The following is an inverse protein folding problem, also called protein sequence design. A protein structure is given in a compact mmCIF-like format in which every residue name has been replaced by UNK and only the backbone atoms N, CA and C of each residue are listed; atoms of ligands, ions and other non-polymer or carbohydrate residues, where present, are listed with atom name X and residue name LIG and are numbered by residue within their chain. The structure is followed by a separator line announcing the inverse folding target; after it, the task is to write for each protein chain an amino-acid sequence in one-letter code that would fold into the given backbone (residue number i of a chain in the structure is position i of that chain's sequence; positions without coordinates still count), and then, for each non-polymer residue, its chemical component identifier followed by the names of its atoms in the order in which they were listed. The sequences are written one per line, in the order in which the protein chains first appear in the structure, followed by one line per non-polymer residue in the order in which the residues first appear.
data_IF_459263335700
#
_entry.id   IF_459263335700
#
_cell.length_a   1.000
_cell.length_b   1.000
_cell.length_c   1.000
_cell.angle_alpha   90.00
_cell.angle_beta   90.00
_cell.angle_gamma   90.00
#
_symmetry.space_group_name_H-M   'P 1'
#
loop_
_entity.id
_entity.type
_entity.pdbx_description
1 polymer ?
#
# COMPACT_ATOMS: atom_id res chain seq x y z
N UNK A 1 23.67 8.17 7.71
CA UNK A 1 23.63 6.53 7.56
C UNK A 1 22.90 5.49 7.66
N UNK A 2 22.89 4.59 6.88
CA UNK A 2 21.62 3.62 6.72
C UNK A 2 21.98 2.26 7.73
N UNK A 3 21.06 2.44 8.55
CA UNK A 3 20.46 0.78 9.55
C UNK A 3 20.66 -0.45 9.05
N UNK A 4 21.42 -1.29 9.12
CA UNK A 4 21.39 -2.41 8.53
C UNK A 4 21.09 -3.72 9.88
N UNK A 5 20.40 -4.39 10.03
CA UNK A 5 20.62 -5.36 11.13
C UNK A 5 20.84 -6.91 10.91
N UNK A 6 21.60 -8.17 11.21
CA UNK A 6 21.63 -9.27 10.86
C UNK A 6 20.95 -9.95 12.08
N UNK A 7 20.42 -11.09 11.85
CA UNK A 7 19.33 -11.90 12.98
C UNK A 7 19.71 -13.00 12.22
N UNK A 8 19.80 -14.27 13.48
CA UNK A 8 20.33 -15.13 13.18
C UNK A 8 21.30 -16.23 12.29
N UNK A 9 21.69 -17.30 12.15
CA UNK A 9 23.15 -17.80 11.12
C UNK A 9 22.88 -18.70 10.34
N UNK A 10 21.34 -19.14 10.11
CA UNK A 10 20.95 -20.29 9.31
C UNK A 10 21.13 -19.95 7.88
N UNK A 11 20.98 -21.49 6.96
CA UNK A 11 20.94 -21.51 5.72
C UNK A 11 20.54 -20.49 4.60
N UNK A 12 18.81 -20.33 5.40
CA UNK A 12 18.01 -19.55 4.41
C UNK A 12 18.20 -17.83 5.01
N UNK A 13 18.69 -17.72 3.92
CA UNK A 13 18.84 -16.22 3.73
C UNK A 13 17.43 -15.39 3.42
N UNK A 14 17.18 -14.48 3.88
CA UNK A 14 15.85 -13.53 3.98
C UNK A 14 16.51 -11.88 4.08
N UNK A 15 16.36 -11.20 2.90
CA UNK A 15 16.40 -9.62 3.00
C UNK A 15 15.12 -8.72 3.01
N UNK A 16 14.91 -8.02 3.97
CA UNK A 16 14.05 -6.99 3.79
C UNK A 16 14.22 -5.61 4.17
N UNK A 17 13.64 -5.00 3.57
CA UNK A 17 14.06 -3.46 3.64
C UNK A 17 12.45 -2.78 3.25
N UNK A 18 12.21 -1.42 4.03
CA UNK A 18 11.17 -0.69 3.95
C UNK A 18 11.65 0.54 3.85
N UNK A 19 10.46 1.72 4.24
CA UNK A 19 10.59 3.13 3.95
C UNK A 19 11.90 3.44 2.64
N UNK A 20 12.12 2.82 1.52
CA UNK A 20 12.72 3.22 0.36
C UNK A 20 12.20 4.89 -0.57
N UNK A 21 10.57 5.12 0.09
CA UNK A 21 9.86 6.27 -0.08
C UNK A 21 9.89 6.35 1.32
N UNK A 22 10.67 7.84 1.52
CA UNK A 22 10.44 8.39 3.33
C UNK A 22 9.15 8.83 4.05
N UNK A 23 8.45 8.84 2.98
CA UNK A 23 6.63 9.35 3.55
C UNK A 23 5.59 7.72 3.76
N UNK A 24 6.62 5.86 3.56
CA UNK A 24 5.88 5.14 3.56
C UNK A 24 6.10 4.46 5.03
N UNK A 25 5.32 4.39 6.01
CA UNK A 25 6.40 4.09 7.51
C UNK A 25 5.95 3.07 8.29
N UNK A 26 4.59 2.53 7.44
CA UNK A 26 3.66 1.18 8.42
C UNK A 26 4.58 0.41 8.48
N UNK A 27 5.15 0.21 7.43
CA UNK A 27 5.97 -1.66 7.23
C UNK A 27 7.30 -1.36 8.13
N UNK A 28 7.88 0.20 8.32
CA UNK A 28 8.99 0.16 8.79
C UNK A 28 8.70 0.01 10.76
N UNK A 29 7.22 0.47 10.93
CA UNK A 29 6.51 0.27 12.48
C UNK A 29 6.52 -1.35 12.64
N UNK A 30 6.14 -1.90 11.50
CA UNK A 30 5.53 -3.25 11.51
C UNK A 30 7.20 -3.93 11.89
N UNK A 31 7.80 -4.14 11.26
CA UNK A 31 9.11 -4.03 11.58
C UNK A 31 9.64 -4.65 12.78
N UNK A 32 9.63 -3.38 13.31
CA UNK A 32 10.04 -3.00 14.63
C UNK A 32 9.28 -4.30 15.44
N UNK A 33 8.22 -4.18 15.39
CA UNK A 33 7.29 -5.22 15.85
C UNK A 33 7.96 -6.45 15.80
N UNK A 34 8.22 -6.58 14.73
CA UNK A 34 8.99 -7.89 14.18
C UNK A 34 10.17 -8.40 14.83
N UNK A 35 10.91 -7.42 14.87
CA UNK A 35 12.15 -7.50 15.70
C UNK A 35 11.93 -7.99 16.87
N UNK A 36 11.00 -7.26 17.50
CA UNK A 36 10.71 -7.23 19.20
C UNK A 36 10.49 -8.68 19.41
N UNK A 37 9.39 -9.16 18.38
CA UNK A 37 8.69 -10.60 18.66
C UNK A 37 9.55 -11.26 18.58
N UNK A 38 10.62 -11.38 17.18
CA UNK A 38 11.92 -12.61 17.22
C UNK A 38 12.64 -12.58 18.45
N UNK A 39 12.82 -11.52 19.51
CA UNK A 39 14.05 -11.32 20.35
C UNK A 39 13.40 -11.75 21.82
N UNK A 40 11.96 -11.91 21.66
CA UNK A 40 11.84 -12.18 23.00
C UNK A 40 11.36 -13.58 23.08
N UNK A 41 11.65 -14.42 22.14
CA UNK A 41 11.12 -16.26 22.19
C UNK A 41 10.03 -16.48 22.73
N UNK A 42 9.08 -16.07 23.06
CA UNK A 42 8.09 -16.40 24.29
C UNK A 42 6.71 -17.16 24.38
N UNK A 43 6.51 -16.57 23.13
CA UNK A 43 4.84 -17.09 22.44
C UNK A 43 4.34 -17.89 21.07
N UNK A 44 5.67 -17.73 20.47
CA UNK A 44 5.27 -18.77 18.93
C UNK A 44 6.80 -19.69 18.96
N UNK A 45 6.31 -20.83 18.63
CA UNK A 45 6.68 -22.15 18.70
C UNK A 45 7.92 -22.00 17.57
N UNK A 46 8.72 -21.02 17.34
CA UNK A 46 9.96 -20.22 16.51
C UNK A 46 11.01 -20.41 17.01
N UNK A 47 11.36 -21.62 17.95
CA UNK A 47 12.14 -22.35 18.93
C UNK A 47 13.43 -22.83 17.70
N UNK A 48 14.42 -21.99 17.32
CA UNK A 48 15.79 -22.99 16.58
C UNK A 48 15.45 -21.96 15.63
N UNK A 49 14.83 -20.38 14.93
CA UNK A 49 14.91 -19.85 13.92
C UNK A 49 16.28 -19.57 13.58
N UNK A 50 16.81 -19.04 15.07
CA UNK A 50 18.35 -18.49 14.28
C UNK A 50 19.44 -19.05 13.94
N UNK A 51 18.92 -20.66 13.74
CA UNK A 51 19.89 -22.06 13.38
C UNK A 51 19.20 -21.92 11.56
N UNK A 52 18.04 -21.67 11.47
CA UNK A 52 17.06 -22.00 10.14
C UNK A 52 17.20 -20.46 8.99
N UNK A 53 17.25 -19.57 9.32
CA UNK A 53 17.43 -18.34 9.12
C UNK A 53 18.64 -17.12 9.31
N UNK A 54 19.12 -16.71 8.39
CA UNK A 54 19.51 -15.46 8.51
C UNK A 54 18.49 -14.13 8.11
N UNK A 55 18.81 -13.47 9.04
CA UNK A 55 17.22 -12.30 8.07
C UNK A 55 18.31 -11.33 8.40
N UNK A 56 18.06 -10.38 7.20
CA UNK A 56 19.05 -9.22 7.08
C UNK A 56 18.15 -8.01 7.11
N UNK A 57 17.84 -6.90 7.61
CA UNK A 57 16.76 -5.96 8.18
C UNK A 57 17.28 -4.57 7.55
N UNK A 58 17.28 -3.68 6.99
CA UNK A 58 16.82 -2.48 6.49
C UNK A 58 15.38 -2.02 6.49
N UNK A 59 15.41 -1.25 8.07
CA UNK A 59 13.92 -0.79 8.36
C UNK A 59 13.38 0.89 7.75
N UNK A 60 14.57 1.58 7.54
CA UNK A 60 14.75 2.71 7.10
C UNK A 60 15.56 3.11 5.88
N UNK A 61 15.69 3.04 4.69
CA UNK A 61 16.31 3.22 3.17
C UNK A 61 16.65 4.09 3.23
N UNK A 62 15.64 5.20 3.04
CA UNK A 62 15.61 6.65 2.87
C UNK A 62 15.08 7.60 4.02
N UNK A 63 16.43 7.94 4.57
CA UNK A 63 16.15 8.59 6.43
C UNK A 63 16.08 10.37 5.82
N UNK A 64 16.34 10.51 4.66
CA UNK A 64 15.84 11.72 4.59
C UNK A 64 14.58 12.20 4.17
N UNK A 65 14.14 11.51 3.20
CA UNK A 65 12.70 11.34 2.25
C UNK A 65 12.04 11.26 3.93
N UNK A 66 11.99 10.55 4.61
CA UNK A 66 11.70 10.01 6.35
C UNK A 66 11.49 10.97 6.87
N UNK A 67 12.58 12.05 6.78
CA UNK A 67 12.71 13.39 7.99
C UNK A 67 11.89 14.18 7.55
N UNK A 68 11.23 14.08 6.56
CA UNK A 68 10.80 15.56 5.33
C UNK A 68 9.67 15.05 5.17
N UNK A 69 9.15 13.67 5.16
CA UNK A 69 7.90 12.96 4.74
C UNK A 69 7.51 12.63 2.99
N UNK A 70 8.75 13.20 2.37
CA UNK A 70 8.43 12.73 0.94
C UNK A 70 9.23 11.68 0.65
N UNK A 71 8.13 11.05 -0.80
CA UNK A 71 8.87 9.54 -1.53
C UNK A 71 10.29 9.98 -2.26
N UNK A 72 10.64 10.73 -2.45
CA UNK A 72 12.35 11.29 -2.44
C UNK A 72 13.38 11.21 -1.89
N UNK A 73 14.03 11.09 -1.79
CA UNK A 73 15.18 10.96 -1.55
C UNK A 73 15.98 12.62 -0.90
N UNK A 74 16.93 13.06 -0.16
CA UNK A 74 17.91 14.10 -0.37
C UNK A 74 18.44 14.53 -1.65
N UNK A 75 18.20 13.79 -2.25
CA UNK A 75 18.40 14.42 -3.76
C UNK A 75 17.59 14.41 -4.75
N UNK A 76 16.13 14.16 -4.21
CA UNK A 76 15.27 14.20 -5.08
C UNK A 76 15.09 13.47 -5.73
N UNK A 77 15.79 11.86 -5.73
CA UNK A 77 16.09 10.58 -6.48
C UNK A 77 14.74 10.00 -5.97
N UNK A 78 13.44 9.46 -6.59
CA UNK A 78 12.84 8.27 -6.42
C UNK A 78 13.56 6.76 -6.04
N UNK A 79 14.02 6.05 -5.29
CA UNK A 79 15.08 5.24 -5.40
C UNK A 79 14.52 4.12 -6.07
N UNK A 80 12.97 3.61 -6.01
CA UNK A 80 12.53 2.94 -6.55
C UNK A 80 12.52 3.47 -8.40
N UNK A 81 12.85 3.89 -8.63
CA UNK A 81 13.31 4.28 -10.16
C UNK A 81 14.91 4.13 -10.28
N UNK A 82 15.70 4.13 -9.42
CA UNK A 82 16.96 4.25 -9.37
C UNK A 82 17.85 2.21 -9.35
N UNK A 83 17.20 1.67 -9.99
CA UNK A 83 18.06 0.28 -9.95
C UNK A 83 18.91 -0.25 -10.78
N UNK A 84 18.76 0.48 -11.94
CA UNK A 84 19.39 0.06 -13.41
C UNK A 84 20.70 0.92 -13.12
N UNK A 85 20.73 2.57 -12.60
CA UNK A 85 21.62 3.86 -13.05
C UNK A 85 22.25 3.68 -11.39
N UNK A 86 21.62 3.28 -10.46
CA UNK A 86 22.39 3.27 -8.89
C UNK A 86 22.77 5.07 -8.53
N UNK A 87 22.49 6.09 -9.25
CA UNK A 87 22.59 7.17 -8.74
C UNK A 87 22.62 7.50 -7.30
N UNK A 88 21.42 6.94 -6.58
CA UNK A 88 21.26 7.06 -5.24
C UNK A 88 22.40 6.24 -4.46
N UNK A 89 22.35 7.03 -3.51
CA UNK A 89 23.59 6.17 -2.05
C UNK A 89 23.02 4.89 -1.60
N UNK A 90 21.61 5.29 -1.55
CA UNK A 90 20.56 4.20 -1.60
C UNK A 90 19.93 3.01 -1.77
N UNK A 91 20.40 3.38 -3.23
CA UNK A 91 20.33 2.40 -4.14
C UNK A 91 21.59 1.54 -3.99
N UNK A 92 22.64 2.11 -3.91
CA UNK A 92 23.73 1.30 -4.03
C UNK A 92 23.99 0.58 -2.59
N UNK A 93 23.32 1.02 -1.48
CA UNK A 93 23.37 0.18 -0.66
C UNK A 93 22.36 -1.17 -0.51
N UNK A 94 21.55 -1.20 -1.32
CA UNK A 94 20.63 -1.77 -1.36
C UNK A 94 20.85 -2.71 -2.35
N UNK A 95 21.69 -2.57 -3.53
CA UNK A 95 22.18 -3.48 -4.41
C UNK A 95 23.53 -4.14 -3.66
N UNK A 96 24.18 -3.51 -3.46
CA UNK A 96 25.35 -4.44 -2.70
C UNK A 96 24.93 -5.08 -2.09
N UNK A 97 23.93 -4.96 -0.97
CA UNK A 97 23.17 -5.81 0.30
C UNK A 97 22.39 -6.92 -0.78
N UNK A 98 21.96 -6.79 -1.48
CA UNK A 98 21.56 -7.99 -2.65
C UNK A 98 22.85 -9.31 -3.19
N UNK A 99 23.52 -8.32 -3.97
CA UNK A 99 24.98 -9.19 -4.68
C UNK A 99 25.44 -9.50 -3.58
N UNK A 100 25.31 -9.42 -2.48
CA UNK A 100 26.50 -10.01 -1.67
C UNK A 100 25.79 -10.85 -0.56
N UNK A 101 24.48 -10.91 -0.06
CA UNK A 101 23.91 -12.22 0.62
C UNK A 101 23.42 -13.10 -0.62
N UNK A 102 22.95 -12.79 -1.72
CA UNK A 102 22.38 -13.65 -2.46
C UNK A 102 20.84 -14.14 -1.38
N UNK A 103 19.96 -13.49 -1.00
CA UNK A 103 18.91 -14.10 -0.41
C UNK A 103 18.05 -15.22 -1.21
N UNK A 104 17.58 -15.94 -0.06
CA UNK A 104 16.44 -16.87 -0.85
C UNK A 104 15.13 -15.95 -0.84
N UNK A 105 15.31 -15.21 -0.18
CA UNK A 105 13.54 -14.56 -0.15
C UNK A 105 13.95 -13.01 0.02
N UNK A 106 13.74 -11.81 -0.59
CA UNK A 106 13.39 -10.58 -0.81
C UNK A 106 11.75 -9.58 -0.31
N UNK A 107 11.96 -9.09 0.56
CA UNK A 107 10.38 -8.36 0.58
C UNK A 107 10.49 -7.16 0.62
N UNK A 108 10.13 -6.83 -0.29
CA UNK A 108 9.88 -4.65 -0.29
C UNK A 108 9.16 -4.40 -0.40
N UNK A 109 9.08 -3.25 1.00
CA UNK A 109 7.65 -3.12 1.83
C UNK A 109 7.38 -1.96 1.75
N UNK A 110 6.14 -1.89 1.04
CA UNK A 110 5.48 -0.21 0.67
C UNK A 110 4.38 0.06 1.79
N UNK A 111 3.99 1.74 1.11
CA UNK A 111 3.12 1.51 1.52
C UNK A 111 1.83 2.39 0.04
N UNK A 112 0.41 1.96 -0.35
CA UNK A 112 0.00 2.29 -0.83
C UNK A 112 -1.20 3.36 -0.56
N UNK A 113 -1.48 4.38 -1.67
CA UNK A 113 -2.29 5.50 -1.77
C UNK A 113 -3.25 4.72 -0.44
N UNK A 114 -3.94 5.65 0.40
CA UNK A 114 -5.31 5.12 1.21
C UNK A 114 -6.71 5.37 0.05
N UNK A 115 -6.51 5.80 -0.83
CA UNK A 115 -7.70 5.58 -1.52
C UNK A 115 -7.95 4.05 -2.68
N UNK A 116 -6.93 3.09 -2.84
CA UNK A 116 -6.70 1.95 -3.00
C UNK A 116 -7.88 0.76 -2.38
N UNK A 117 -8.35 0.25 -3.63
CA UNK A 117 -9.29 -0.78 -3.26
C UNK A 117 -9.36 -1.86 -3.97
N UNK A 118 -10.48 -2.90 -3.83
CA UNK A 118 -10.52 -4.20 -4.65
C UNK A 118 -11.94 -3.90 -5.45
N UNK A 119 -11.40 -4.05 -6.30
CA UNK A 119 -12.89 -3.74 -7.82
C UNK A 119 -13.85 -4.40 -7.54
N UNK A 120 -14.10 -5.04 -7.25
CA UNK A 120 -15.44 -6.29 -7.25
C UNK A 120 -16.11 -6.20 -6.18
N UNK A 121 -15.50 -5.85 -4.98
CA UNK A 121 -16.17 -6.03 -3.62
C UNK A 121 -16.27 -4.29 -2.66
N UNK A 122 -15.56 -3.55 -3.61
CA UNK A 122 -15.85 -1.92 -2.92
C UNK A 122 -15.27 -2.02 -1.19
N UNK A 123 -14.14 -3.30 -1.45
CA UNK A 123 -13.35 -2.90 0.29
C UNK A 123 -12.15 -2.09 -0.05
N UNK A 124 -11.52 -1.62 1.19
CA UNK A 124 -10.34 -1.26 1.13
C UNK A 124 -9.19 -2.35 0.30
N UNK A 125 -8.20 -2.20 -0.02
CA UNK A 125 -6.72 -2.71 -0.04
C UNK A 125 -5.97 -2.43 1.01
N UNK A 126 -6.14 -3.25 2.07
CA UNK A 126 -5.45 -2.92 3.10
C UNK A 126 -3.97 -3.81 3.19
N UNK A 127 -4.07 -5.00 2.79
CA UNK A 127 -2.48 -5.63 2.05
C UNK A 127 -2.64 -6.16 0.58
N UNK A 128 -1.75 -5.17 -0.06
CA UNK A 128 -1.48 -5.67 -1.29
C UNK A 128 -0.47 -6.66 -1.60
N UNK A 129 -0.51 -7.31 -2.45
CA UNK A 129 1.04 -8.13 -2.42
C UNK A 129 1.29 -8.58 -3.80
N UNK A 130 2.49 -8.63 -4.60
CA UNK A 130 2.83 -8.65 -5.51
C UNK A 130 4.10 -9.89 -5.55
N UNK A 131 4.28 -10.63 -6.33
CA UNK A 131 5.31 -11.59 -6.91
C UNK A 131 5.40 -10.78 -8.26
N UNK A 132 6.46 -9.69 -8.29
CA UNK A 132 7.03 -8.82 -9.62
C UNK A 132 7.74 -9.67 -10.44
N UNK A 133 7.87 -9.26 -12.11
CA UNK A 133 8.15 -9.36 -12.95
C UNK A 133 9.59 -9.52 -13.25
N UNK A 134 10.34 -10.36 -14.12
CA UNK A 134 11.98 -10.50 -14.58
C UNK A 134 12.02 -9.73 -16.14
N UNK A 135 10.90 -9.72 -16.19
CA UNK A 135 10.66 -9.25 -18.36
C UNK A 135 9.19 -8.58 -18.88
N UNK A 136 9.22 -7.95 -19.55
CA UNK A 136 7.90 -7.58 -20.47
C UNK A 136 6.96 -8.55 -20.30
N UNK A 137 7.21 -9.84 -21.15
CA UNK A 137 6.57 -11.36 -21.19
C UNK A 137 6.26 -11.31 -20.03
N UNK A 138 6.54 -11.10 -18.84
CA UNK A 138 5.85 -11.79 -17.61
C UNK A 138 6.10 -13.20 -17.05
N UNK A 139 7.20 -13.44 -17.84
CA UNK A 139 7.73 -15.13 -17.66
C UNK A 139 7.33 -15.36 -16.28
N UNK A 140 6.78 -16.88 -15.90
CA UNK A 140 6.92 -17.59 -14.65
C UNK A 140 8.39 -17.86 -14.51
N UNK A 141 9.54 -17.63 -13.87
CA UNK A 141 10.59 -17.89 -13.57
C UNK A 141 10.29 -18.79 -12.04
N UNK A 142 11.24 -19.87 -11.92
CA UNK A 142 11.15 -20.60 -10.71
C UNK A 142 10.71 -19.98 -9.52
N UNK A 143 12.02 -18.68 -8.84
CA UNK A 143 11.88 -17.61 -7.93
C UNK A 143 10.26 -16.94 -7.71
N UNK A 144 10.09 -16.41 -9.00
CA UNK A 144 8.44 -15.80 -9.27
C UNK A 144 7.40 -16.89 -8.67
N UNK A 145 7.51 -18.17 -9.30
CA UNK A 145 6.59 -19.00 -8.97
C UNK A 145 6.81 -19.16 -7.24
N UNK A 146 7.79 -19.29 -6.72
CA UNK A 146 7.62 -19.57 -5.53
C UNK A 146 7.25 -18.50 -4.60
N UNK A 147 7.15 -17.11 -5.15
CA UNK A 147 6.91 -15.74 -4.85
C UNK A 147 5.27 -15.79 -4.62
N UNK A 148 4.66 -15.99 -5.80
CA UNK A 148 3.25 -16.01 -5.65
C UNK A 148 2.55 -17.46 -4.87
N UNK A 149 3.06 -18.60 -4.75
CA UNK A 149 2.58 -19.52 -3.67
C UNK A 149 2.59 -19.12 -2.28
N UNK A 150 4.08 -18.06 -1.97
CA UNK A 150 4.19 -17.79 -0.80
C UNK A 150 3.07 -16.77 -0.46
N UNK A 151 2.78 -16.14 -1.35
CA UNK A 151 1.40 -14.88 -1.34
C UNK A 151 -0.04 -15.32 -1.11
N UNK A 152 0.14 -16.91 -2.28
CA UNK A 152 -1.06 -17.48 -0.93
C UNK A 152 -0.92 -18.17 0.08
N UNK A 153 -0.33 -18.24 0.39
CA UNK A 153 -0.11 -19.18 1.86
C UNK A 153 -0.09 -18.06 2.40
N UNK A 154 0.07 -16.48 2.73
CA UNK A 154 0.10 -15.36 3.76
C UNK A 154 -1.34 -14.95 3.31
N UNK A 155 -1.90 -14.58 2.24
CA UNK A 155 -3.28 -14.30 2.19
C UNK A 155 -4.04 -15.14 2.59
N UNK A 156 -4.15 -16.74 2.92
CA UNK A 156 -4.71 -17.62 3.36
C UNK A 156 -5.06 -17.33 4.34
N UNK A 157 -3.74 -16.95 5.30
CA UNK A 157 -4.03 -16.31 6.71
C UNK A 157 -4.61 -14.97 6.77
N UNK A 158 -4.23 -14.06 6.44
CA UNK A 158 -4.62 -12.93 6.59
C UNK A 158 -6.13 -12.42 6.30
N UNK A 159 -6.81 -13.82 5.28
CA UNK A 159 -8.15 -13.48 5.18
C UNK A 159 -9.14 -14.01 6.08
N UNK A 160 -8.39 -14.80 7.39
CA UNK A 160 -8.90 -14.82 8.63
C UNK A 160 -9.40 -13.72 9.79
N UNK A 161 -8.90 -12.32 9.39
CA UNK A 161 -8.22 -11.67 10.17
C UNK A 161 -9.46 -10.17 9.12
N UNK A 162 -8.66 -10.24 7.97
CA UNK A 162 -9.21 -9.04 7.37
C UNK A 162 -10.09 -9.62 6.24
N UNK A 163 -10.76 -10.25 6.02
CA UNK A 163 -12.04 -11.17 5.35
C UNK A 163 -12.09 -9.93 3.66
N UNK A 164 -11.78 -9.88 2.34
CA UNK A 164 -11.79 -9.24 1.43
C UNK A 164 -11.21 -7.66 1.46
N UNK A 165 -10.12 -7.57 2.32
CA UNK A 165 -8.94 -6.61 2.42
C UNK A 165 -7.79 -7.00 1.79
N UNK A 166 -7.40 -7.99 1.43
CA UNK A 166 -6.27 -8.42 0.90
C UNK A 166 -6.66 -8.92 -0.63
N UNK A 167 -5.56 -7.96 -1.79
CA UNK A 167 -5.23 -7.37 -2.68
C UNK A 167 -3.99 -8.57 -3.58
N UNK A 168 -4.21 -8.57 -4.76
CA UNK A 168 -2.85 -8.83 -5.55
C UNK A 168 -2.45 -7.50 -6.07
N UNK A 169 -1.38 -6.72 -6.06
CA UNK A 169 -0.95 -5.60 -7.12
C UNK A 169 -1.10 -5.91 -8.14
N UNK A 170 -0.35 -4.50 -9.60
CA UNK A 170 -0.34 -4.71 -10.31
C UNK A 170 0.64 -4.85 -11.02
N UNK A 171 1.11 -6.19 -11.65
CA UNK A 171 2.43 -6.76 -12.42
C UNK A 171 2.75 -6.35 -13.38
N UNK A 172 2.57 -4.84 -13.68
CA UNK A 172 3.50 -3.78 -15.24
C UNK A 172 4.89 -4.04 -14.45
N UNK A 173 5.67 -4.28 -15.55
CA UNK A 173 6.97 -4.63 -15.74
C UNK A 173 7.52 -2.69 -15.48
N UNK A 174 8.53 -2.95 -14.60
CA UNK A 174 9.36 -1.87 -13.99
C UNK A 174 10.69 -2.00 -14.40
N UNK A 175 11.43 -1.78 -15.13
CA UNK A 175 12.69 -2.20 -14.46
C UNK A 175 13.68 -1.84 -13.39
N UNK A 176 13.21 -0.51 -13.74
CA UNK A 176 13.88 0.62 -13.15
C UNK A 176 13.45 0.38 -11.08
N UNK A 177 12.09 -0.39 -11.00
CA UNK A 177 12.46 -0.33 -10.04
C UNK A 177 13.21 -2.01 -9.56
N UNK A 178 13.30 -1.72 -8.26
CA UNK A 178 14.15 -2.20 -6.91
C UNK A 178 13.38 -4.03 -7.16
N UNK A 179 12.15 -4.07 -6.89
CA UNK A 179 11.37 -5.40 -7.21
C UNK A 179 11.27 -6.21 -8.19
N UNK A 180 11.10 -5.47 -9.48
CA UNK A 180 11.14 -6.43 -11.03
C UNK A 180 12.69 -7.11 -10.84
N UNK A 181 13.81 -5.70 -10.58
CA UNK A 181 15.62 -6.08 -10.67
C UNK A 181 16.06 -6.63 -10.37
N UNK A 182 15.25 -6.88 -9.04
CA UNK A 182 15.99 -8.16 -7.78
C UNK A 182 15.35 -9.78 -8.53
N UNK A 183 14.15 -9.00 -9.10
CA UNK A 183 13.88 -10.87 -9.25
C UNK A 183 14.31 -11.36 -10.72
N UNK A 184 14.59 -10.05 -11.21
CA UNK A 184 15.76 -10.24 -12.63
C UNK A 184 16.86 -11.16 -12.70
N UNK A 185 17.65 -10.64 -11.32
CA UNK A 185 18.94 -11.00 -10.88
C UNK A 185 18.84 -12.48 -10.04
N UNK A 186 17.62 -13.02 -10.14
CA UNK A 186 17.30 -14.64 -9.94
C UNK A 186 16.61 -14.74 -8.41
N UNK A 187 16.18 -13.68 -7.23
CA UNK A 187 16.10 -13.67 -6.41
C UNK A 187 14.82 -13.72 -5.98
N UNK A 188 13.93 -15.23 -5.44
CA UNK A 188 12.30 -14.87 -5.20
C UNK A 188 12.38 -13.55 -4.27
N UNK A 189 11.13 -12.92 -4.96
CA UNK A 189 10.87 -11.50 -4.25
C UNK A 189 9.55 -11.16 -4.06
N UNK A 190 8.61 -10.66 -2.52
CA UNK A 190 7.56 -10.29 -2.29
C UNK A 190 7.62 -8.58 -2.53
N UNK A 191 6.97 -8.23 -3.11
CA UNK A 191 6.57 -6.58 -2.53
C UNK A 191 5.09 -6.59 -1.92
N UNK A 192 5.05 -6.03 -0.75
CA UNK A 192 4.20 -5.87 0.04
C UNK A 192 3.84 -4.39 0.06
N UNK A 193 2.58 -4.14 0.06
CA UNK A 193 1.67 -2.37 -0.29
C UNK A 193 0.84 -2.87 1.29
N UNK A 194 0.98 -1.48 1.99
CA UNK A 194 0.31 -1.61 3.11
C UNK A 194 -0.60 -0.42 2.78
N UNK A 195 -2.15 -0.54 3.27
CA UNK A 195 -3.27 0.29 2.14
C UNK A 195 -4.36 0.51 3.80
N UNK A 196 -5.17 1.60 3.51
CA UNK A 196 -5.77 1.80 4.63
C UNK A 196 -7.00 0.46 5.52
N UNK A 197 -7.40 0.46 6.21
CA UNK A 197 -8.64 -0.38 6.82
C UNK A 197 -9.64 0.78 7.15
N UNK A 198 -10.64 0.84 6.98
CA UNK A 198 -12.09 1.41 7.38
C UNK A 198 -12.09 1.99 8.81
N UNK A 199 -11.75 3.22 9.34
CA UNK A 199 -11.90 3.60 10.89
C UNK A 199 -10.32 3.51 11.37
N UNK A 200 -9.48 3.04 10.53
CA UNK A 200 -7.91 3.16 10.88
C UNK A 200 -7.24 4.43 10.15
N UNK A 201 -6.95 5.59 10.91
CA UNK A 201 -6.30 6.61 10.09
C UNK A 201 -4.74 6.40 10.39
N UNK A 202 -4.45 5.53 11.41
CA UNK A 202 -3.37 5.16 11.75
C UNK A 202 -2.67 3.82 11.16
N UNK A 203 -3.29 3.06 10.56
CA UNK A 203 -2.85 1.85 9.66
C UNK A 203 -2.58 0.58 10.57
N UNK A 204 -3.26 0.98 11.81
CA UNK A 204 -2.31 -0.27 13.03
C UNK A 204 -3.14 -1.40 12.45
N UNK A 205 -4.65 -1.73 11.62
CA UNK A 205 -4.74 -2.74 11.21
C UNK A 205 -3.59 -3.28 9.96
N UNK A 206 -3.19 -2.70 9.18
CA UNK A 206 -2.15 -3.14 7.83
C UNK A 206 -0.74 -3.08 8.58
N UNK A 207 -0.31 -2.47 9.99
CA UNK A 207 0.89 -3.00 10.70
C UNK A 207 0.59 -4.05 11.07
N UNK A 208 -0.23 -4.45 11.65
CA UNK A 208 -0.35 -5.68 12.49
C UNK A 208 -0.34 -6.92 11.83
N UNK A 209 -0.68 -6.88 10.56
CA UNK A 209 -1.04 -7.39 9.47
C UNK A 209 0.34 -7.85 8.46
N UNK A 210 1.29 -6.91 8.51
CA UNK A 210 2.67 -7.06 7.74
C UNK A 210 3.25 -8.19 8.91
N UNK A 211 3.01 -7.95 10.08
CA UNK A 211 3.87 -8.36 11.25
C UNK A 211 3.41 -10.26 11.63
N UNK A 212 2.08 -10.23 10.98
CA UNK A 212 1.48 -11.86 10.79
C UNK A 212 1.99 -11.88 9.24
N UNK A 213 2.01 -11.38 8.45
CA UNK A 213 2.78 -11.67 6.96
C UNK A 213 4.18 -12.80 6.70
N UNK A 214 5.01 -11.59 7.86
CA UNK A 214 5.96 -11.81 7.88
C UNK A 214 6.70 -13.14 8.61
N UNK A 215 5.77 -13.51 9.61
CA UNK A 215 6.02 -14.95 10.39
C UNK A 215 5.33 -16.09 9.38
N UNK A 216 4.02 -15.48 9.22
CA UNK A 216 3.39 -16.40 7.71
C UNK A 216 4.46 -17.21 6.83
N UNK A 217 5.40 -15.97 6.33
CA UNK A 217 5.91 -16.24 5.11
C UNK A 217 7.31 -17.37 5.43
N UNK A 218 8.27 -16.72 7.22
CA UNK A 218 9.06 -17.80 7.50
C UNK A 218 8.49 -19.20 8.03
N UNK A 219 7.07 -19.61 8.26
CA UNK A 219 6.64 -20.64 8.77
C UNK A 219 6.19 -21.21 7.36
N UNK A 220 5.83 -21.00 6.31
CA UNK A 220 5.48 -21.42 5.03
C UNK A 220 7.20 -21.98 4.34
N UNK A 221 8.15 -21.14 4.55
CA UNK A 221 9.65 -21.09 3.70
C UNK A 221 9.94 -22.84 4.80
N UNK A 222 9.96 -22.51 6.33
CA UNK A 222 10.76 -23.53 7.11
C UNK A 222 10.01 -24.58 6.78
N UNK A 223 8.16 -24.90 6.73
CA UNK A 223 7.83 -26.03 6.46
C UNK A 223 7.49 -26.82 4.66
N UNK A 224 7.89 -26.13 3.74
CA UNK A 224 7.13 -25.97 2.46
C UNK A 224 5.83 -25.98 2.36
N UNK A 225 5.38 -25.22 3.26
CA UNK A 225 3.47 -24.98 3.11
C UNK A 225 3.49 -24.35 2.08
N UNK A 226 3.82 -24.00 1.40
CA UNK A 226 3.60 -22.74 0.27
C UNK A 226 3.74 -23.98 -1.05
N UNK A 227 4.27 -24.98 -1.39
CA UNK A 227 4.68 -25.75 -2.78
C UNK A 227 3.10 -26.06 -3.23
N UNK A 228 2.09 -26.61 -2.28
CA UNK A 228 0.84 -26.79 -2.43
C UNK A 228 0.16 -26.04 -3.29
N UNK A 229 0.47 -24.50 -3.28
CA UNK A 229 -0.42 -23.51 -4.59
C UNK A 229 0.21 -23.78 -5.39
N UNK A 230 -1.15 -23.30 -6.41
CA UNK A 230 -0.87 -23.44 -7.88
C UNK A 230 -0.77 -21.59 -8.37
N UNK A 231 -0.24 -21.91 -9.23
CA UNK A 231 -0.16 -20.36 -10.09
C UNK A 231 -1.61 -19.71 -10.30
N UNK A 232 -2.39 -20.43 -10.50
CA UNK A 232 -4.42 -20.21 -10.29
C UNK A 232 -4.17 -19.44 -9.27
N UNK A 233 -4.29 -20.07 -8.02
CA UNK A 233 -4.24 -19.84 -6.83
C UNK A 233 -4.06 -18.36 -6.46
N UNK A 234 -2.34 -17.69 -7.15
CA UNK A 234 -2.40 -16.76 -6.95
C UNK A 234 -3.25 -15.48 -7.75
N UNK A 235 -3.55 -15.63 -9.29
CA UNK A 235 -3.96 -15.29 -10.11
C UNK A 235 -5.82 -15.51 -9.64
N UNK A 236 -6.59 -15.81 -8.85
CA UNK A 236 -7.95 -16.17 -8.26
C UNK A 236 -7.57 -14.99 -6.96
N UNK A 237 -6.37 -14.51 -6.48
CA UNK A 237 -6.10 -13.09 -5.26
C UNK A 237 -6.69 -11.69 -6.31
N UNK A 238 -8.20 -11.61 -5.66
CA UNK A 238 -8.40 -10.25 -6.53
C UNK A 238 -7.53 -8.71 -6.87
N UNK A 239 -7.44 -8.28 -7.60
CA UNK A 239 -7.03 -7.58 -8.05
C UNK A 239 -6.85 -6.08 -6.89
N UNK A 240 -6.20 -5.42 -6.80
CA UNK A 240 -6.18 -4.50 -6.33
C UNK A 240 -6.61 -3.01 -7.51
N UNK A 241 -7.41 -2.20 -7.14
CA UNK A 241 -8.01 -1.52 -7.96
C UNK A 241 -7.65 0.13 -7.58
N UNK A 242 -6.89 1.48 -8.52
CA UNK A 242 -6.65 2.69 -8.10
C UNK A 242 -8.20 3.21 -7.81
N UNK A 243 -8.04 4.66 -7.14
CA UNK A 243 -9.05 5.45 -6.78
C UNK A 243 -10.44 5.14 -6.74
N UNK A 244 -10.49 3.81 -5.81
CA UNK A 244 -12.01 3.19 -5.56
C UNK A 244 -12.37 3.72 -4.09
N UNK A 245 -11.69 4.86 -3.54
CA UNK A 245 -12.27 5.40 -1.98
C UNK A 245 -12.04 7.09 -2.69
N UNK A 246 -12.76 7.91 -2.03
CA UNK A 246 -12.91 8.82 -1.44
C UNK A 246 -12.89 9.79 -0.18
N UNK A 247 -12.21 11.05 0.64
CA UNK A 247 -12.18 10.95 1.89
C UNK A 247 -13.96 11.46 2.21
N UNK A 248 -14.77 12.20 0.77
CA UNK A 248 -15.96 12.76 1.30
C UNK A 248 -16.67 12.22 -0.45
N UNK A 249 -17.80 11.90 -0.16
CA UNK A 249 -18.58 11.49 -0.94
C UNK A 249 -19.92 12.56 -1.38
N UNK A 250 -20.63 13.36 -1.77
CA UNK A 250 -22.02 14.45 -1.62
C UNK A 250 -22.70 14.09 -2.98
N UNK A 251 -24.12 13.28 -2.28
CA UNK A 251 -24.23 12.64 -3.16
C UNK A 251 -26.18 13.71 -3.52
N UNK A 252 -26.82 13.72 -4.88
CA UNK A 252 -28.00 14.52 -4.57
C UNK A 252 -27.87 16.30 -4.81
N UNK A 253 -26.77 16.40 -4.85
CA UNK A 253 -26.86 18.07 -5.48
C UNK A 253 -27.82 18.66 -6.59
N UNK A 254 -28.49 19.63 -5.82
CA UNK A 254 -29.22 20.13 -7.15
C UNK A 254 -28.53 21.33 -7.23
N UNK A 255 -28.56 21.46 -8.51
CA UNK A 255 -28.03 22.68 -9.23
C UNK A 255 -29.13 23.51 -9.98
N UNK A 256 -29.76 24.24 -9.27
CA UNK A 256 -31.18 24.99 -9.55
C UNK A 256 -31.06 26.13 -10.04
N UNK A 257 -29.53 26.88 -10.15
CA UNK A 257 -29.09 28.52 -10.80
C UNK A 257 -29.39 28.29 -12.56
N UNK A 258 -29.83 27.34 -12.72
CA UNK A 258 -29.69 26.98 -14.61
C UNK A 258 -31.05 27.35 -15.10
N UNK A 259 -30.87 27.24 -16.60
CA UNK A 259 -32.75 26.89 -17.24
C UNK A 259 -32.55 25.84 -17.42
N UNK A 260 -32.16 24.35 -17.02
CA UNK A 260 -32.37 23.63 -16.71
C UNK A 260 -32.14 22.87 -15.54
N UNK A 261 -32.72 22.83 -14.52
CA UNK A 261 -31.93 22.45 -12.90
C UNK A 261 -31.70 20.83 -13.18
N UNK A 262 -30.31 20.65 -12.83
CA UNK A 262 -30.06 19.00 -12.89
C UNK A 262 -29.75 18.37 -11.11
N UNK A 263 -29.07 17.48 -10.79
CA UNK A 263 -29.06 16.94 -9.91
C UNK A 263 -27.34 16.27 -10.30
N UNK A 264 -26.32 16.23 -8.88
CA UNK A 264 -24.80 15.88 -9.75
C UNK A 264 -24.68 14.94 -8.35
N UNK A 265 -23.45 14.13 -7.93
CA UNK A 265 -22.41 14.41 -6.87
C UNK A 265 -21.03 14.20 -7.30
N UNK A 266 -20.64 14.85 -6.20
CA UNK A 266 -19.41 15.46 -5.61
C UNK A 266 -18.58 14.71 -5.06
N UNK A 267 -17.39 14.48 -5.07
CA UNK A 267 -16.53 13.56 -4.44
C UNK A 267 -15.48 14.51 -4.12
N UNK A 268 -14.83 14.58 -2.79
CA UNK A 268 -13.72 15.45 -2.38
C UNK A 268 -12.34 14.60 -1.60
N UNK A 269 -11.34 14.82 -1.81
CA UNK A 269 -9.94 14.36 -1.35
C UNK A 269 -9.28 15.16 -0.53
N UNK A 270 -9.05 14.88 0.59
CA UNK A 270 -7.89 16.01 1.67
C UNK A 270 -6.91 15.55 1.42
N UNK A 271 -5.67 16.53 1.01
CA UNK A 271 -4.52 16.23 0.92
C UNK A 271 -3.76 16.63 2.38
N UNK A 272 -2.58 16.11 2.51
CA UNK A 272 -1.71 15.84 3.70
C UNK A 272 -1.28 17.36 4.75
N UNK A 273 -2.19 18.24 3.84
CA UNK A 273 -1.70 19.69 4.70
C UNK A 273 -3.13 20.26 4.82
N UNK A 274 -4.40 19.39 4.83
CA UNK A 274 -6.06 19.58 5.24
C UNK A 274 -6.64 20.42 4.01
N UNK A 275 -6.20 20.37 3.00
CA UNK A 275 -6.71 21.44 2.02
C UNK A 275 -7.32 20.48 1.32
N UNK A 276 -8.57 20.49 0.78
CA UNK A 276 -9.64 19.90 0.35
C UNK A 276 -9.71 20.12 -1.46
N UNK A 277 -9.83 19.04 -2.10
CA UNK A 277 -10.17 18.98 -3.51
C UNK A 277 -10.77 17.93 -4.12
N UNK A 278 -11.43 19.04 -5.17
CA UNK A 278 -12.40 18.12 -6.24
C UNK A 278 -12.02 17.10 -6.84
N UNK A 279 -12.11 15.88 -6.43
CA UNK A 279 -11.70 14.52 -7.57
C UNK A 279 -13.08 14.50 -8.99
N UNK A 280 -14.15 14.24 -8.74
CA UNK A 280 -15.30 13.45 -9.46
C UNK A 280 -16.23 14.78 -9.54
N UNK A 281 -16.92 14.79 -10.59
CA UNK A 281 -17.94 15.98 -10.47
C UNK A 281 -19.11 14.86 -12.01
N UNK A 282 -20.45 14.63 -10.92
CA UNK A 282 -21.76 14.17 -12.13
C UNK A 282 -21.59 12.49 -11.37
N UNK A 283 -21.53 11.68 -12.08
CA UNK A 283 -22.25 10.42 -11.81
C UNK A 283 -20.91 9.52 -10.88
N UNK A 284 -21.15 9.49 -9.46
CA UNK A 284 -20.20 9.47 -8.91
C UNK A 284 -20.32 7.95 -8.19
N UNK A 285 -21.63 6.85 -8.75
CA UNK A 285 -21.75 5.36 -8.40
C UNK A 285 -21.01 4.90 -8.36
N UNK A 286 -19.98 4.70 -8.83
CA UNK A 286 -18.21 3.73 -8.71
C UNK A 286 -17.58 4.16 -8.06
N UNK A 287 -17.18 5.69 -7.11
CA UNK A 287 -16.55 5.82 -6.07
C UNK A 287 -17.10 5.87 -5.05
N UNK A 288 -16.49 4.90 -3.99
CA UNK A 288 -17.25 5.62 -2.63
C UNK A 288 -16.54 6.38 -1.67
N UNK A 289 -17.11 7.04 -0.76
CA UNK A 289 -16.58 7.73 -0.02
C UNK A 289 -16.48 7.41 2.01
N UNK A 290 -15.21 7.69 2.01
CA UNK A 290 -14.68 6.58 3.44
C UNK A 290 -16.17 8.15 4.45
N UNK A 291 -16.68 8.68 3.82
CA UNK A 291 -17.85 9.67 4.20
C UNK A 291 -18.69 9.89 3.11
N UNK A 292 -20.03 9.38 3.24
CA UNK A 292 -21.05 9.39 2.09
C UNK A 292 -22.29 10.34 2.46
N UNK A 293 -22.81 11.46 2.42
CA UNK A 293 -23.38 11.95 2.69
C UNK A 293 -24.71 13.05 1.65
N UNK A 294 -25.89 12.90 1.54
CA UNK A 294 -26.97 13.07 0.48
C UNK A 294 -27.07 14.71 0.81
N UNK A 295 -27.06 14.91 0.44
CA UNK A 295 -27.95 16.39 0.00
C UNK A 295 -28.76 16.93 -0.59
N UNK A 296 -29.68 16.14 -0.57
CA UNK A 296 -30.84 16.33 -1.02
C UNK A 296 -31.88 17.34 -0.17
N UNK A 297 -32.25 17.83 -0.87
CA UNK A 297 -32.85 19.53 -0.12
C UNK A 297 -31.87 20.17 -0.08
N UNK A 298 -30.32 20.35 0.09
CA UNK A 298 -29.11 21.38 0.19
C UNK A 298 -29.23 22.73 -1.16
N UNK A 299 -28.93 23.38 -0.86
CA UNK A 299 -28.74 24.04 -2.54
C UNK A 299 -27.17 25.02 -2.16
N UNK A 300 -26.67 24.95 -3.44
CA UNK A 300 -25.18 25.07 -3.66
C UNK A 300 -25.05 26.80 -3.53
N UNK A 301 -24.79 27.47 -2.91
CA UNK A 301 -24.19 28.86 -3.43
C UNK A 301 -23.74 29.58 -4.41
N UNK A 302 -22.43 28.67 -4.48
CA UNK A 302 -21.27 28.97 -5.28
C UNK A 302 -21.52 28.79 -6.49
N UNK A 303 -21.23 29.54 -7.58
CA UNK A 303 -21.16 28.85 -9.01
C UNK A 303 -21.11 27.65 -8.73
N UNK A 304 -21.98 26.67 -9.61
CA UNK A 304 -21.68 25.65 -10.51
C UNK A 304 -20.27 25.60 -11.83
N UNK A 305 -20.35 26.76 -12.17
CA UNK A 305 -19.57 26.81 -13.01
C UNK A 305 -18.11 26.92 -12.88
N UNK A 306 -17.82 27.11 -11.40
CA UNK A 306 -16.31 27.01 -10.95
C UNK A 306 -15.86 25.81 -10.28
N UNK A 307 -16.88 24.75 -10.46
CA UNK A 307 -16.90 22.98 -10.23
C UNK A 307 -16.25 22.71 -10.98
N UNK A 308 -14.85 22.45 -10.83
CA UNK A 308 -13.97 21.91 -11.72
C UNK A 308 -13.35 20.73 -10.89
N UNK A 309 -12.56 19.31 -11.59
CA UNK A 309 -11.90 18.60 -11.34
C UNK A 309 -10.70 19.14 -10.76
N UNK A 310 -9.47 18.71 -9.51
CA UNK A 310 -8.79 18.79 -9.50
C UNK A 310 -8.89 20.53 -8.42
N UNK A 311 -9.75 21.24 -8.59
CA UNK A 311 -10.00 22.43 -7.75
C UNK A 311 -10.05 22.44 -6.77
N UNK A 312 -9.47 23.40 -5.72
CA UNK A 312 -10.24 23.86 -3.96
C UNK A 312 -11.27 23.14 -3.84
N UNK A 313 -11.88 22.43 -3.08
CA UNK A 313 -13.65 22.47 -2.63
C UNK A 313 -13.99 23.26 -2.14
N UNK A 314 -14.16 24.92 -2.48
CA UNK A 314 -14.58 25.69 -1.46
C UNK A 314 -15.83 25.81 -1.40
N UNK A 315 -16.45 24.81 -0.96
CA UNK A 315 -17.89 25.20 -1.59
C UNK A 315 -19.12 25.26 0.10
N UNK A 316 -19.77 26.49 -0.64
CA UNK A 316 -20.81 26.65 0.64
C UNK A 316 -22.17 26.04 0.15
N UNK A 317 -22.99 25.92 1.09
CA UNK A 317 -24.47 25.24 0.40
C UNK A 317 -25.17 25.83 1.59
N UNK A 318 -26.71 25.91 1.71
CA UNK A 318 -27.85 25.85 2.28
C UNK A 318 -28.57 24.69 2.46
N UNK A 319 -28.37 24.39 3.51
CA UNK A 319 -28.97 23.48 4.52
C UNK A 319 -30.61 23.47 4.12
N UNK A 320 -31.78 22.56 4.47
CA UNK A 320 -33.05 22.78 4.42
C UNK A 320 -33.84 23.98 5.42
N UNK A 321 -32.62 23.72 6.13
CA UNK A 321 -33.23 24.75 7.48
C UNK A 321 -32.72 26.25 7.60
N UNK A 322 -31.85 26.68 6.31
CA UNK A 322 -31.36 28.18 6.05
C UNK A 322 -30.54 28.08 6.34
N UNK A 323 -29.32 27.11 7.19
CA UNK A 323 -28.00 27.21 7.38
C UNK A 323 -26.98 27.27 6.52
N UNK A 324 -25.91 28.49 6.21
CA UNK A 324 -24.71 27.92 5.55
C UNK A 324 -23.98 26.77 5.82
N UNK A 325 -23.55 25.78 5.30
CA UNK A 325 -22.85 24.81 5.54
C UNK A 325 -21.03 24.90 4.85
N UNK A 326 -19.97 24.69 5.20
CA UNK A 326 -19.09 24.56 4.75
C UNK A 326 -18.93 23.20 4.03
N UNK A 327 -17.33 22.67 3.07
CA UNK A 327 -17.15 21.45 3.11
C UNK A 327 -16.33 21.19 4.58
N UNK A 328 -15.74 21.96 5.06
CA UNK A 328 -14.81 21.64 6.31
C UNK A 328 -15.76 20.73 7.60
N UNK A 329 -16.81 21.93 7.57
CA UNK A 329 -18.18 21.52 8.50
C UNK A 329 -18.91 19.91 8.08
N UNK A 330 -18.75 19.98 6.77
CA UNK A 330 -19.22 18.19 6.54
C UNK A 330 -18.12 17.55 6.69
N UNK A 331 -17.14 17.77 6.75
CA UNK A 331 -15.94 16.35 7.07
C UNK A 331 -16.21 16.71 8.36
N UNK A 332 -16.55 17.24 9.75
CA UNK A 332 -16.35 17.07 10.81
C UNK A 332 -17.28 16.67 11.41
N UNK A 333 -18.46 16.07 10.94
CA UNK A 333 -19.60 15.82 11.31
C UNK A 333 -19.66 14.52 11.22
#
# INVERSE_FOLDING_TARGET
PILHLRMGAGPVKILMWSQMHGDESTATAALMDFIHLLCRQTEYNFNDWQTRFTIDIVPMLNADGAAKQTRVNGQFIDINRDALVLQSPEGRVLQHLVSSLQPDLALNLHDQNAYHGISERQHTSTIAMLAPVADHAKHITPVRKQAMQLICAAQKVLREYIPNHVARFDDTFSPRSFGDNIVSQGVSTILIESGTFINDPHRQVARKMNVLTYFTLLDALLHNKYEHYTIEDYFAIPEHQDDVYVDLKLTDLLIANTDHPFTIDITINVDKHGSTNIEHIGDCHTVKGFKELSLSGYQLISDYQDLQPDSAANLIFVSPSGLLITINELLST
#
